data_IF_661154917114
#
_entry.id   IF_661154917114
#
_cell.length_a   1.000
_cell.length_b   1.000
_cell.length_c   1.000
_cell.angle_alpha   90.00
_cell.angle_beta   90.00
_cell.angle_gamma   90.00
#
_symmetry.space_group_name_H-M   'P 1'
#
loop_
_entity.id
_entity.type
_entity.pdbx_description
1 polymer ?
#
# COMPACT_ATOMS: atom_id res chain seq x y z
N UNK A 1 -50.10 0.06 -26.90
CA UNK A 1 -48.82 -0.99 -26.89
C UNK A 1 -48.86 -1.03 -25.21
N UNK A 2 -48.87 -2.87 -25.31
CA UNK A 2 -49.22 -3.43 -24.04
C UNK A 2 -48.36 -2.88 -22.64
N UNK A 3 -48.70 -2.82 -21.33
CA UNK A 3 -47.60 -2.92 -20.80
C UNK A 3 -46.75 -3.65 -20.50
N UNK A 4 -46.91 -4.55 -20.45
CA UNK A 4 -45.77 -5.68 -20.47
C UNK A 4 -45.10 -5.84 -21.62
N UNK A 5 -45.08 -5.52 -23.15
CA UNK A 5 -44.42 -5.01 -23.79
C UNK A 5 -43.10 -4.02 -23.41
N UNK A 6 -43.49 -2.67 -22.74
CA UNK A 6 -42.77 -1.81 -22.34
C UNK A 6 -41.95 -2.57 -21.57
N UNK A 7 -42.45 -3.16 -20.36
CA UNK A 7 -41.62 -3.52 -19.53
C UNK A 7 -40.10 -4.47 -19.88
N UNK A 8 -40.39 -5.16 -21.15
CA UNK A 8 -39.79 -6.39 -21.52
C UNK A 8 -38.60 -5.41 -22.59
N UNK A 9 -38.85 -4.33 -22.72
CA UNK A 9 -37.73 -3.43 -23.01
C UNK A 9 -37.05 -2.26 -22.15
N UNK A 10 -37.63 -1.85 -21.64
CA UNK A 10 -37.22 -0.83 -20.74
C UNK A 10 -36.34 -1.13 -19.24
N UNK A 11 -36.62 -2.63 -19.36
CA UNK A 11 -35.62 -2.93 -18.21
C UNK A 11 -34.60 -3.29 -18.24
N UNK A 12 -34.41 -4.06 -19.25
CA UNK A 12 -32.79 -4.43 -19.57
C UNK A 12 -31.77 -2.91 -19.69
N UNK A 13 -32.72 -2.00 -20.37
CA UNK A 13 -31.45 -0.79 -20.99
C UNK A 13 -31.56 -0.04 -19.15
N UNK A 14 -32.21 0.02 -18.80
CA UNK A 14 -32.52 0.68 -17.24
C UNK A 14 -31.13 -0.06 -16.40
N UNK A 15 -31.23 -0.86 -16.31
CA UNK A 15 -29.98 -1.98 -15.99
C UNK A 15 -28.86 -1.67 -16.50
N UNK A 16 -28.25 -1.69 -17.76
CA UNK A 16 -27.68 -1.51 -18.08
C UNK A 16 -26.98 0.33 -18.16
N UNK A 17 -27.76 1.02 -17.93
CA UNK A 17 -27.98 2.54 -17.67
C UNK A 17 -27.60 2.75 -16.21
N UNK A 18 -28.03 2.29 -15.56
CA UNK A 18 -27.45 2.33 -14.21
C UNK A 18 -26.07 1.40 -13.67
N UNK A 19 -25.82 0.30 -14.04
CA UNK A 19 -24.35 -0.27 -14.16
C UNK A 19 -23.32 0.54 -14.83
N UNK A 20 -24.19 1.18 -16.21
CA UNK A 20 -22.89 1.96 -17.09
C UNK A 20 -22.50 3.26 -16.12
N UNK A 21 -23.54 3.82 -15.31
CA UNK A 21 -23.30 4.91 -14.32
C UNK A 21 -22.63 4.46 -13.47
N UNK A 22 -22.50 2.94 -12.65
CA UNK A 22 -22.19 2.61 -11.39
C UNK A 22 -20.65 2.88 -11.76
N UNK A 23 -20.07 1.63 -13.20
CA UNK A 23 -18.81 1.55 -13.26
C UNK A 23 -18.19 2.91 -13.78
N UNK A 24 -19.04 3.91 -14.50
CA UNK A 24 -18.06 5.08 -14.71
C UNK A 24 -18.11 5.66 -13.43
N UNK A 25 -18.83 6.20 -12.61
CA UNK A 25 -18.49 6.41 -10.84
C UNK A 25 -17.30 5.99 -10.19
N UNK A 26 -17.21 4.90 -10.80
CA UNK A 26 -16.04 3.95 -9.66
C UNK A 26 -14.89 4.64 -10.50
N UNK A 27 -14.50 4.42 -12.46
CA UNK A 27 -13.58 4.72 -12.91
C UNK A 27 -12.97 6.28 -12.34
N UNK A 28 -13.81 6.76 -12.00
CA UNK A 28 -13.90 8.48 -11.99
C UNK A 28 -13.16 8.81 -11.03
N UNK A 29 -13.39 7.79 -9.79
CA UNK A 29 -12.89 7.88 -8.53
C UNK A 29 -11.47 7.24 -8.09
N UNK A 30 -11.24 5.87 -9.06
CA UNK A 30 -9.57 5.62 -9.28
C UNK A 30 -9.28 6.45 -10.18
N UNK A 31 -9.62 7.43 -11.07
CA UNK A 31 -8.69 8.11 -11.64
C UNK A 31 -8.19 9.25 -11.13
N UNK A 32 -9.15 9.75 -9.90
CA UNK A 32 -9.15 10.91 -9.25
C UNK A 32 -8.25 10.54 -7.63
N UNK A 33 -7.31 9.17 -7.41
CA UNK A 33 -7.06 8.49 -6.36
C UNK A 33 -7.42 8.44 -5.01
N UNK A 34 -9.12 8.40 -5.37
CA UNK A 34 -10.13 8.40 -4.08
C UNK A 34 -10.65 7.15 -3.61
N UNK A 35 -10.17 6.15 -4.54
CA UNK A 35 -10.43 4.95 -4.00
C UNK A 35 -9.59 4.01 -5.01
N UNK A 36 -8.32 3.42 -4.54
CA UNK A 36 -7.66 2.51 -5.29
C UNK A 36 -7.84 0.69 -4.55
N UNK A 37 -8.32 0.11 -4.96
CA UNK A 37 -8.89 -1.36 -4.70
C UNK A 37 -7.67 -2.23 -4.57
N UNK A 38 -6.57 -1.60 -4.96
CA UNK A 38 -5.19 -2.54 -4.84
C UNK A 38 -4.06 -1.87 -3.50
N UNK A 39 -4.59 -0.57 -2.83
CA UNK A 39 -4.44 -0.26 -1.94
C UNK A 39 -4.10 -1.06 -0.83
N UNK A 40 -3.59 -1.10 -0.22
CA UNK A 40 -3.16 -1.59 1.35
C UNK A 40 -3.41 -0.92 2.20
N UNK A 41 -3.98 -0.32 2.94
CA UNK A 41 -4.24 0.84 4.38
C UNK A 41 -3.33 0.21 4.99
N UNK A 42 -2.14 0.81 5.33
CA UNK A 42 -1.61 0.44 6.98
C UNK A 42 -1.90 0.64 7.88
N UNK A 43 -2.65 -0.61 8.92
CA UNK A 43 -3.41 -0.20 9.84
C UNK A 43 -2.48 0.88 11.28
N UNK A 44 -0.89 0.81 10.98
CA UNK A 44 -0.35 0.90 11.97
C UNK A 44 -0.12 2.35 11.57
N UNK A 45 -0.48 3.51 10.85
CA UNK A 45 -0.24 4.78 10.84
C UNK A 45 -0.88 5.21 12.13
N UNK A 46 0.01 6.13 12.63
CA UNK A 46 -0.26 7.17 13.72
C UNK A 46 0.15 6.13 15.34
N UNK A 47 0.60 4.63 14.93
CA UNK A 47 0.36 3.66 16.43
C UNK A 47 2.06 3.81 16.50
N UNK A 48 2.37 3.43 17.96
CA UNK A 48 3.98 3.29 18.09
C UNK A 48 4.65 2.05 17.59
N UNK A 49 5.54 1.68 17.11
CA UNK A 49 6.37 0.17 17.12
C UNK A 49 5.60 -0.66 18.22
N UNK A 50 5.76 -1.74 18.15
CA UNK A 50 5.43 -2.70 18.75
C UNK A 50 6.85 -3.15 19.82
N UNK A 51 7.00 -3.40 20.64
CA UNK A 51 7.87 -4.17 21.64
C UNK A 51 8.50 -4.88 21.43
N UNK A 52 10.06 -5.42 20.44
CA UNK A 52 10.66 -5.84 19.86
C UNK A 52 12.43 -5.77 20.55
N UNK A 53 13.11 -7.28 20.40
CA UNK A 53 14.34 -6.86 20.24
C UNK A 53 15.09 -8.06 19.85
N UNK A 54 16.01 -7.57 18.06
CA UNK A 54 16.12 -8.27 17.46
C UNK A 54 17.79 -8.57 17.47
N UNK A 55 18.22 -9.67 17.37
CA UNK A 55 20.09 -9.67 17.76
C UNK A 55 20.69 -9.15 16.01
N UNK A 56 21.79 -9.04 15.90
CA UNK A 56 22.15 -8.37 14.78
C UNK A 56 22.39 -9.14 13.75
N UNK A 57 22.71 -9.26 12.42
CA UNK A 57 23.55 -10.21 11.57
C UNK A 57 24.57 -10.10 11.41
N UNK A 58 25.61 -10.84 10.84
CA UNK A 58 26.78 -10.87 10.58
C UNK A 58 27.80 -9.99 11.61
N UNK A 59 27.83 -10.07 12.29
CA UNK A 59 28.40 -9.21 13.85
C UNK A 59 27.93 -7.52 13.69
N UNK A 60 26.91 -7.05 12.88
CA UNK A 60 25.96 -5.69 12.86
C UNK A 60 24.97 -5.88 14.57
N UNK A 61 25.23 -4.42 14.97
CA UNK A 61 24.68 -4.30 16.17
C UNK A 61 23.23 -4.75 15.83
N UNK A 62 22.44 -5.48 17.18
CA UNK A 62 20.80 -5.32 17.32
C UNK A 62 20.16 -4.35 16.92
N UNK A 63 18.82 -4.52 16.67
CA UNK A 63 17.84 -3.39 16.82
C UNK A 63 16.59 -3.73 17.41
N UNK A 64 16.18 -2.74 18.02
CA UNK A 64 14.98 -2.79 18.79
C UNK A 64 14.11 -1.83 18.45
N UNK A 65 12.91 -1.67 19.24
CA UNK A 65 11.77 -0.52 19.29
C UNK A 65 12.61 0.36 19.91
N UNK A 66 13.12 0.54 21.15
CA UNK A 66 13.76 1.71 21.04
C UNK A 66 14.51 2.87 20.21
N UNK A 67 15.55 1.89 19.31
CA UNK A 67 16.32 2.27 18.15
C UNK A 67 15.16 3.76 17.06
N UNK A 68 13.86 2.69 17.17
CA UNK A 68 12.79 3.48 16.36
C UNK A 68 12.74 4.38 17.20
N UNK A 69 12.29 4.77 18.40
CA UNK A 69 11.79 5.62 19.23
C UNK A 69 12.71 6.82 19.50
N UNK A 70 14.09 6.89 19.19
CA UNK A 70 15.14 7.56 19.73
C UNK A 70 15.23 8.61 18.64
N UNK A 71 15.28 8.37 17.29
CA UNK A 71 15.56 9.88 16.50
C UNK A 71 14.70 10.69 16.31
N UNK A 72 15.01 12.23 16.37
CA UNK A 72 14.45 13.35 15.79
C UNK A 72 13.88 12.95 14.47
N UNK A 73 14.77 12.27 13.93
CA UNK A 73 14.33 12.18 12.11
C UNK A 73 13.78 11.09 11.70
N UNK A 74 12.89 11.12 10.56
CA UNK A 74 12.02 10.27 9.85
C UNK A 74 13.48 9.03 9.50
N UNK A 75 13.07 7.68 9.42
CA UNK A 75 13.98 6.57 9.43
C UNK A 75 13.04 5.76 8.48
N UNK A 76 13.86 4.78 7.47
CA UNK A 76 13.55 4.29 6.57
C UNK A 76 13.40 2.50 7.82
N UNK A 77 12.66 1.45 8.17
CA UNK A 77 12.78 0.18 8.07
C UNK A 77 11.97 -0.49 6.84
N UNK A 78 13.18 -1.54 6.02
CA UNK A 78 13.21 -2.05 5.36
C UNK A 78 13.03 -3.66 5.55
N UNK A 79 11.88 -3.97 5.01
CA UNK A 79 11.98 -5.84 5.52
C UNK A 79 11.62 -6.48 3.94
N UNK A 80 13.21 -7.30 4.15
CA UNK A 80 13.79 -8.03 3.24
C UNK A 80 14.04 -9.44 3.02
N UNK A 81 14.31 -10.10 1.72
CA UNK A 81 15.02 -11.57 2.26
C UNK A 81 15.40 -11.89 0.68
N UNK A 82 16.47 -12.84 0.84
CA UNK A 82 17.56 -13.25 0.04
C UNK A 82 16.47 -13.83 -1.01
N UNK A 83 15.48 -14.41 -1.22
CA UNK A 83 14.66 -14.87 -2.15
C UNK A 83 13.16 -14.05 -2.34
N UNK A 84 14.05 -12.91 -1.96
CA UNK A 84 12.47 -12.10 -2.30
C UNK A 84 13.19 -11.17 -3.40
N UNK A 85 12.76 -11.40 -5.00
CA UNK A 85 13.06 -10.70 -6.42
C UNK A 85 12.36 -9.45 -6.04
N UNK A 86 11.49 -8.76 -5.91
CA UNK A 86 11.19 -7.20 -5.53
C UNK A 86 12.67 -6.70 -4.89
N UNK A 87 12.37 -7.65 -3.91
CA UNK A 87 13.99 -6.60 -2.90
C UNK A 87 15.05 -6.82 -3.61
N UNK A 88 15.05 -7.84 -4.24
CA UNK A 88 16.61 -7.55 -5.24
C UNK A 88 16.48 -6.37 -5.91
N UNK A 89 15.25 -5.95 -6.22
CA UNK A 89 15.51 -5.11 -7.46
C UNK A 89 15.59 -3.50 -6.92
N UNK A 90 14.77 -3.29 -5.61
CA UNK A 90 15.16 -2.29 -5.05
C UNK A 90 15.95 -1.99 -4.31
N UNK A 91 16.78 -2.86 -4.04
CA UNK A 91 17.85 -2.38 -3.20
C UNK A 91 19.37 -1.67 -3.82
N UNK A 92 19.21 -1.73 -5.03
CA UNK A 92 19.92 -0.59 -5.66
C UNK A 92 19.41 0.84 -5.58
N UNK A 93 18.01 1.26 -5.04
CA UNK A 93 17.18 2.42 -5.01
C UNK A 93 17.96 2.46 -3.81
N UNK A 94 17.71 1.23 -2.50
CA UNK A 94 17.66 1.77 -1.16
C UNK A 94 19.34 2.09 -0.90
N UNK A 95 20.22 1.65 -1.53
CA UNK A 95 21.34 1.98 -1.08
C UNK A 95 22.01 3.41 -2.05
N UNK A 96 21.15 3.74 -2.85
CA UNK A 96 21.10 5.39 -3.28
C UNK A 96 20.71 6.03 -2.09
N UNK A 97 19.18 5.94 -1.75
CA UNK A 97 18.87 6.38 -0.86
C UNK A 97 19.32 6.71 0.65
N UNK A 98 20.51 5.36 1.27
CA UNK A 98 21.30 5.92 2.34
C UNK A 98 22.01 6.90 2.30
N UNK A 99 23.00 7.14 0.71
CA UNK A 99 23.62 8.26 1.12
C UNK A 99 23.26 9.00 0.78
N UNK A 100 22.00 9.58 0.87
CA UNK A 100 21.26 11.15 1.29
C UNK A 100 21.59 11.51 2.89
N UNK A 101 21.67 10.71 3.62
CA UNK A 101 21.60 9.99 5.19
C UNK A 101 20.64 10.14 5.75
N UNK A 102 19.40 9.43 5.15
CA UNK A 102 18.39 8.35 6.05
C UNK A 102 18.94 7.59 6.32
N UNK A 103 18.27 7.37 7.62
CA UNK A 103 19.00 6.00 8.65
C UNK A 103 18.04 5.16 8.05
N UNK A 104 18.47 4.01 7.86
CA UNK A 104 17.60 2.45 7.11
C UNK A 104 18.34 1.36 7.95
N UNK A 105 17.09 0.77 8.49
CA UNK A 105 17.74 -0.40 9.03
C UNK A 105 16.63 -1.56 8.23
N UNK A 106 17.30 -2.95 7.72
CA UNK A 106 17.28 -4.28 7.32
C UNK A 106 16.58 -4.85 8.33
N UNK A 107 15.22 -5.55 8.64
CA UNK A 107 14.70 -6.33 8.90
C UNK A 107 14.57 -8.05 7.79
#
# INVERSE_FOLDING_TARGET
>A
MDMRRRLMFTAPLAIVAVGGLGFYTILERMEQDKYDPHALPSPLIGHKPPTFNLPGFNGAPGFSNTDLAAPAQPMLVNWFASWCMPCAQEAPMIAQLAKTGLPIWGV
#
